data_IF_413087657108
#
_entry.id   IF_413087657108
#
_cell.length_a   1.000
_cell.length_b   1.000
_cell.length_c   1.000
_cell.angle_alpha   90.00
_cell.angle_beta   90.00
_cell.angle_gamma   90.00
#
_symmetry.space_group_name_H-M   'P 1'
#
loop_
_entity.id
_entity.type
_entity.pdbx_description
1 polymer ?
#
# COMPACT_ATOMS: atom_id res chain seq x y z
N UNK A 1 22.20 53.78 -56.90
CA UNK A 1 21.96 52.26 -57.47
C UNK A 1 22.57 50.93 -57.24
N UNK A 2 21.49 50.24 -56.35
CA UNK A 2 21.58 48.75 -55.50
C UNK A 2 22.53 48.51 -54.26
N UNK A 3 22.04 47.87 -53.70
CA UNK A 3 20.60 47.24 -53.31
C UNK A 3 20.74 46.78 -51.63
N UNK A 4 19.64 46.30 -51.33
CA UNK A 4 18.93 45.68 -49.73
C UNK A 4 20.30 44.25 -49.04
N UNK A 5 19.65 44.57 -47.97
CA UNK A 5 19.18 43.27 -46.94
C UNK A 5 18.56 43.78 -45.87
N UNK A 6 17.13 43.88 -45.33
CA UNK A 6 17.05 42.15 -44.63
C UNK A 6 17.27 41.89 -43.36
N UNK A 7 16.60 42.58 -42.22
CA UNK A 7 15.74 41.23 -42.07
C UNK A 7 14.56 40.85 -41.53
N UNK A 8 13.70 40.41 -40.61
CA UNK A 8 12.45 40.10 -40.47
C UNK A 8 11.71 40.13 -39.28
N UNK A 9 10.41 40.46 -38.54
CA UNK A 9 9.74 40.70 -37.15
C UNK A 9 8.50 39.89 -37.66
N UNK A 10 8.07 38.69 -37.55
CA UNK A 10 6.70 38.31 -37.23
C UNK A 10 5.62 38.28 -36.39
N UNK A 11 4.79 39.09 -36.33
CA UNK A 11 3.50 39.61 -35.52
C UNK A 11 2.86 37.91 -35.51
N UNK A 12 2.53 37.67 -34.04
CA UNK A 12 0.92 37.22 -33.66
C UNK A 12 0.40 37.14 -32.04
N UNK A 13 -0.20 37.22 -31.50
CA UNK A 13 -1.78 37.64 -31.63
C UNK A 13 -2.64 38.27 -30.59
N UNK A 14 -3.49 39.03 -30.90
CA UNK A 14 -4.40 39.23 -29.41
C UNK A 14 -6.00 38.37 -29.90
N UNK A 15 -7.03 38.29 -28.90
CA UNK A 15 -7.57 38.61 -27.32
C UNK A 15 -8.54 36.97 -27.27
N UNK A 16 -9.35 37.09 -26.04
CA UNK A 16 -9.49 38.57 -24.96
C UNK A 16 -10.33 37.64 -23.29
N UNK A 17 -10.33 38.58 -22.76
CA UNK A 17 -10.80 37.62 -21.10
C UNK A 17 -12.40 37.79 -21.24
N UNK A 18 -12.74 37.07 -20.50
CA UNK A 18 -14.40 36.73 -20.34
C UNK A 18 -14.76 37.12 -18.81
N UNK A 19 -15.74 38.00 -18.71
CA UNK A 19 -16.30 38.39 -17.12
C UNK A 19 -17.56 37.42 -17.79
N UNK A 20 -18.18 37.13 -16.66
CA UNK A 20 -20.04 36.55 -16.20
C UNK A 20 -20.00 37.13 -14.41
N UNK A 21 -20.90 37.82 -14.38
CA UNK A 21 -21.90 38.10 -12.88
C UNK A 21 -23.15 37.41 -12.58
N UNK A 22 -23.53 37.43 -11.63
CA UNK A 22 -24.85 37.46 -10.71
C UNK A 22 -25.51 36.58 -9.94
N UNK A 23 -25.54 36.67 -9.01
CA UNK A 23 -26.32 35.98 -7.65
C UNK A 23 -26.19 34.84 -7.14
N UNK A 24 -26.91 34.57 -6.22
CA UNK A 24 -27.16 34.71 -5.46
C UNK A 24 -26.91 34.07 -3.88
N UNK A 25 -27.45 34.89 -2.34
CA UNK A 25 -27.97 34.00 -1.26
C UNK A 25 -26.40 33.01 -0.69
N UNK A 26 -25.50 33.79 0.22
CA UNK A 26 -25.99 33.40 1.45
C UNK A 26 -25.18 31.84 1.88
N UNK A 27 -24.08 31.51 1.96
CA UNK A 27 -23.36 31.32 2.67
C UNK A 27 -22.10 31.41 3.25
N UNK A 28 -21.79 32.04 4.84
CA UNK A 28 -20.24 32.81 5.05
C UNK A 28 -19.09 31.77 5.04
N UNK A 29 -18.69 31.37 3.74
CA UNK A 29 -17.12 30.59 3.81
C UNK A 29 -16.48 31.35 4.47
N UNK A 30 -15.12 31.47 5.15
CA UNK A 30 -14.23 31.67 5.40
C UNK A 30 -13.28 31.45 4.36
N UNK A 31 -12.86 32.38 3.20
CA UNK A 31 -11.69 31.89 2.59
C UNK A 31 -10.38 32.15 3.62
N UNK A 32 -10.02 30.73 3.96
CA UNK A 32 -8.89 30.61 4.03
C UNK A 32 -7.89 31.17 2.68
N UNK A 33 -7.29 31.70 2.59
CA UNK A 33 -6.23 31.60 1.80
C UNK A 33 -4.58 30.87 1.74
N UNK A 34 -4.77 29.91 1.00
CA UNK A 34 -3.44 29.33 0.91
C UNK A 34 -2.35 30.46 0.51
N UNK A 35 -1.32 30.70 1.58
CA UNK A 35 -0.22 31.51 1.22
C UNK A 35 -0.07 31.26 -0.29
N UNK A 36 -0.17 32.37 -1.13
CA UNK A 36 0.89 32.23 -2.82
C UNK A 36 2.13 32.18 -2.21
N UNK A 37 2.95 30.74 -2.84
CA UNK A 37 4.27 30.84 -3.05
C UNK A 37 4.88 32.09 -3.93
N UNK A 38 5.59 32.69 -3.46
CA UNK A 38 6.29 33.90 -4.72
C UNK A 38 7.20 33.04 -5.70
N UNK A 39 6.46 33.05 -7.26
CA UNK A 39 7.32 32.83 -7.89
C UNK A 39 8.83 33.50 -8.10
N UNK A 40 9.93 32.72 -8.30
CA UNK A 40 11.02 32.83 -8.80
C UNK A 40 11.78 34.51 -8.47
N UNK A 41 11.90 34.45 -6.88
CA UNK A 41 13.35 35.27 -6.44
C UNK A 41 14.99 34.58 -5.97
N UNK A 42 15.73 34.33 -6.80
CA UNK A 42 16.14 33.39 -6.31
C UNK A 42 18.09 34.66 -5.83
N UNK A 43 18.02 34.34 -4.44
CA UNK A 43 19.23 34.46 -3.49
C UNK A 43 19.44 36.02 -3.92
N UNK A 44 19.50 36.87 -2.63
CA UNK A 44 20.27 37.56 -1.98
C UNK A 44 19.71 37.80 -0.76
N UNK A 45 20.45 37.59 0.12
CA UNK A 45 20.37 38.17 1.86
C UNK A 45 20.38 36.87 2.27
N UNK A 46 21.87 36.43 3.12
CA UNK A 46 21.83 35.79 4.45
C UNK A 46 22.07 36.42 5.47
N UNK A 47 20.30 35.30 6.11
CA UNK A 47 19.16 35.52 7.54
C UNK A 47 18.95 33.79 6.96
N UNK A 48 19.63 33.20 7.36
CA UNK A 48 19.54 32.02 7.78
C UNK A 48 20.13 31.80 8.83
N UNK A 49 19.78 31.61 10.21
CA UNK A 49 19.99 30.99 10.94
C UNK A 49 19.28 30.58 12.23
N UNK A 50 17.95 31.74 12.78
CA UNK A 50 16.88 30.47 13.65
C UNK A 50 15.72 29.96 12.76
N UNK A 51 15.19 30.30 12.08
CA UNK A 51 13.77 29.57 11.45
C UNK A 51 14.32 28.32 11.11
N UNK A 52 15.24 28.38 10.00
CA UNK A 52 16.10 27.04 8.98
C UNK A 52 16.72 26.01 10.44
N UNK A 53 17.55 26.85 11.23
CA UNK A 53 17.77 26.04 12.23
C UNK A 53 16.27 25.20 13.39
N UNK A 54 15.40 26.16 13.64
CA UNK A 54 14.50 25.34 14.58
C UNK A 54 14.09 24.33 13.68
N UNK A 55 13.37 24.39 12.73
CA UNK A 55 12.15 23.76 12.00
C UNK A 55 13.32 22.09 11.52
N UNK A 56 14.38 22.31 11.02
CA UNK A 56 15.35 21.50 11.13
C UNK A 56 15.58 20.63 11.90
N UNK A 57 16.04 21.32 13.03
CA UNK A 57 16.59 20.29 14.33
C UNK A 57 16.05 19.71 15.11
N UNK A 58 14.56 20.48 15.02
CA UNK A 58 13.66 20.51 16.09
C UNK A 58 11.73 19.07 15.73
N UNK A 59 11.56 19.71 14.38
CA UNK A 59 9.96 19.47 13.73
C UNK A 59 10.62 18.69 12.67
N UNK A 60 11.34 18.37 11.95
CA UNK A 60 12.09 17.83 10.71
C UNK A 60 11.64 15.69 11.48
N UNK A 61 12.70 15.66 12.42
CA UNK A 61 12.75 14.56 13.01
C UNK A 61 11.28 13.63 13.19
N UNK A 62 10.47 14.44 14.21
CA UNK A 62 9.16 14.30 14.55
C UNK A 62 8.04 13.97 13.72
N UNK A 63 8.29 14.60 12.20
CA UNK A 63 7.46 14.32 10.86
C UNK A 63 8.17 13.48 10.47
N UNK A 64 9.45 13.34 10.23
CA UNK A 64 9.67 12.20 9.63
C UNK A 64 9.71 10.72 10.35
N UNK A 65 10.04 10.64 11.85
CA UNK A 65 9.38 9.17 12.17
C UNK A 65 7.63 8.84 12.26
N UNK A 66 6.96 9.93 12.42
CA UNK A 66 5.66 9.50 12.24
C UNK A 66 5.08 9.41 10.66
N UNK A 67 5.83 10.03 9.60
CA UNK A 67 5.65 9.20 8.40
C UNK A 67 6.09 7.78 8.34
N UNK A 68 7.62 7.93 8.66
CA UNK A 68 8.05 6.09 8.59
C UNK A 68 7.24 5.45 9.59
N UNK A 69 6.74 5.29 10.46
CA UNK A 69 5.62 5.04 11.31
C UNK A 69 4.15 4.34 10.37
N UNK A 70 4.05 5.68 9.46
CA UNK A 70 2.93 5.23 8.74
C UNK A 70 3.28 4.59 7.44
N UNK A 71 4.30 5.03 7.29
CA UNK A 71 4.90 4.04 5.88
C UNK A 71 5.62 2.33 6.65
N UNK A 72 4.70 1.75 7.23
CA UNK A 72 5.26 0.24 7.25
C UNK A 72 5.44 -0.02 5.62
N UNK A 73 6.72 -0.42 5.90
CA UNK A 73 7.32 -1.01 4.48
C UNK A 73 7.21 -2.54 4.84
N UNK A 74 5.78 -2.50 3.88
CA UNK A 74 5.86 -3.97 4.34
C UNK A 74 7.41 -5.26 4.32
N UNK A 75 7.41 -6.01 5.18
CA UNK A 75 8.62 -6.84 5.03
C UNK A 75 8.89 -7.68 3.72
N UNK A 76 8.62 -7.78 2.71
CA UNK A 76 8.04 -8.09 1.78
C UNK A 76 9.22 -9.69 1.13
N UNK A 77 9.06 -10.84 2.31
CA UNK A 77 9.36 -11.66 2.46
C UNK A 77 9.89 -12.52 1.10
N UNK A 78 10.76 -12.68 0.66
CA UNK A 78 10.50 -13.70 -0.76
C UNK A 78 10.84 -14.86 -0.71
N UNK A 79 11.30 -15.48 0.28
CA UNK A 79 11.33 -16.67 0.78
C UNK A 79 11.81 -17.12 2.53
N UNK A 80 11.43 -18.62 2.77
CA UNK A 80 11.78 -19.16 4.23
C UNK A 80 12.50 -20.36 3.98
N UNK A 81 13.43 -19.89 4.84
CA UNK A 81 14.83 -20.74 5.15
C UNK A 81 14.00 -21.88 6.22
N UNK A 82 13.79 -22.88 6.17
CA UNK A 82 13.33 -24.22 6.83
C UNK A 82 13.76 -25.50 6.85
N UNK A 83 13.99 -26.17 8.28
CA UNK A 83 14.90 -26.94 8.66
C UNK A 83 14.10 -28.67 8.81
N UNK A 84 14.33 -29.22 7.31
CA UNK A 84 13.58 -30.80 7.19
C UNK A 84 14.87 -31.64 6.91
N UNK A 85 13.98 -32.90 7.85
CA UNK A 85 15.31 -34.23 7.25
C UNK A 85 16.17 -34.18 7.37
N UNK A 86 16.93 -33.22 8.05
CA UNK A 86 18.68 -32.58 8.24
C UNK A 86 19.24 -31.91 7.10
N UNK A 87 18.48 -31.53 6.39
CA UNK A 87 18.53 -30.41 5.13
C UNK A 87 17.85 -29.25 5.36
N UNK A 88 18.80 -28.14 4.91
CA UNK A 88 18.35 -26.85 4.75
C UNK A 88 17.53 -26.44 3.65
N UNK A 89 16.05 -26.09 3.52
CA UNK A 89 15.06 -26.38 2.43
C UNK A 89 14.93 -24.66 2.32
N UNK A 90 14.91 -24.18 1.33
CA UNK A 90 14.40 -22.59 0.46
C UNK A 90 13.17 -23.26 -0.17
N UNK A 91 11.48 -22.53 0.92
CA UNK A 91 11.08 -22.06 0.20
C UNK A 91 10.27 -21.09 -0.46
N UNK A 92 10.47 -20.59 -1.83
CA UNK A 92 9.73 -19.24 -2.07
C UNK A 92 8.26 -19.18 -1.72
N UNK A 93 8.68 -17.69 -1.56
CA UNK A 93 6.80 -17.23 -0.60
C UNK A 93 5.39 -17.53 -2.27
N UNK A 94 6.29 -17.49 -3.50
CA UNK A 94 5.33 -17.51 -3.88
C UNK A 94 4.96 -19.56 -4.51
N UNK A 95 5.23 -20.28 -3.95
CA UNK A 95 5.07 -21.67 -4.02
C UNK A 95 4.07 -22.61 -2.54
N UNK A 96 3.69 -20.90 -2.29
CA UNK A 96 3.14 -21.60 -0.71
C UNK A 96 1.54 -21.36 -1.19
N UNK A 97 1.21 -21.82 -0.46
CA UNK A 97 -0.24 -22.16 -0.67
C UNK A 97 -1.51 -21.41 0.41
N UNK A 98 -0.91 -22.01 1.37
CA UNK A 98 -1.37 -21.30 3.15
C UNK A 98 -0.05 -21.49 3.88
N UNK A 99 -0.63 -20.56 5.35
CA UNK A 99 0.04 -21.17 6.35
C UNK A 99 -0.85 -20.92 7.23
N UNK A 100 -0.68 -22.59 8.50
CA UNK A 100 -1.78 -22.41 9.55
C UNK A 100 -0.70 -22.78 10.86
N UNK A 101 -1.82 -22.80 11.93
CA UNK A 101 -1.34 -23.01 13.68
C UNK A 101 -1.71 -25.06 13.81
N UNK A 102 -0.72 -25.58 13.81
CA UNK A 102 -1.03 -26.80 14.65
C UNK A 102 -0.32 -27.18 15.78
N UNK A 103 -0.79 -27.68 16.77
CA UNK A 103 -0.03 -27.55 18.19
C UNK A 103 0.56 -26.46 18.70
N UNK A 104 -0.01 -25.41 18.39
CA UNK A 104 1.05 -24.13 18.85
C UNK A 104 1.80 -23.54 18.16
N UNK A 105 2.28 -24.02 17.09
CA UNK A 105 3.57 -24.43 15.96
C UNK A 105 2.94 -23.65 14.37
N UNK A 106 3.18 -23.13 13.56
CA UNK A 106 2.86 -22.78 12.48
C UNK A 106 3.53 -23.62 11.20
N UNK A 107 2.83 -23.79 10.48
CA UNK A 107 3.25 -24.20 9.17
C UNK A 107 3.31 -23.65 7.51
N UNK A 108 3.89 -24.22 7.29
CA UNK A 108 3.60 -23.74 5.60
C UNK A 108 3.20 -24.70 5.09
N UNK A 109 2.56 -24.79 4.17
CA UNK A 109 2.03 -25.66 3.12
C UNK A 109 1.82 -25.04 1.72
N UNK A 110 3.00 -25.64 1.11
CA UNK A 110 3.41 -25.32 -0.52
C UNK A 110 2.22 -25.72 -1.81
N UNK A 111 1.94 -25.19 -2.84
CA UNK A 111 0.97 -25.89 -3.66
C UNK A 111 0.99 -27.19 -4.23
N UNK A 112 2.81 -27.96 -4.13
CA UNK A 112 2.90 -29.32 -3.79
C UNK A 112 2.65 -30.24 -3.11
N UNK A 113 1.53 -29.80 -2.00
CA UNK A 113 1.55 -30.10 -0.70
C UNK A 113 2.28 -30.92 0.04
N UNK A 114 4.00 -30.48 0.36
CA UNK A 114 4.67 -30.57 1.41
C UNK A 114 4.09 -29.20 2.61
N UNK A 115 4.39 -30.25 3.80
CA UNK A 115 4.59 -29.10 4.87
C UNK A 115 5.40 -28.88 5.33
N UNK A 116 6.07 -27.67 6.04
CA UNK A 116 6.79 -27.21 7.16
C UNK A 116 6.77 -26.91 8.31
N UNK A 117 7.40 -26.60 9.27
CA UNK A 117 7.46 -26.15 10.43
C UNK A 117 8.22 -24.50 10.26
N UNK A 118 7.79 -24.14 10.67
CA UNK A 118 8.07 -22.28 11.17
C UNK A 118 8.05 -21.53 12.48
N UNK A 119 9.35 -20.86 12.38
CA UNK A 119 9.61 -20.50 13.71
C UNK A 119 8.67 -18.96 13.54
N UNK A 120 7.71 -18.69 13.40
CA UNK A 120 6.85 -17.62 13.58
C UNK A 120 5.23 -17.42 13.93
N UNK A 121 5.07 -16.39 14.43
CA UNK A 121 3.75 -16.31 14.57
C UNK A 121 2.91 -16.02 13.18
N UNK A 122 1.42 -16.72 12.87
CA UNK A 122 0.63 -15.56 11.95
C UNK A 122 0.29 -14.21 12.03
N UNK A 123 0.94 -13.74 13.41
CA UNK A 123 0.93 -12.08 13.35
C UNK A 123 2.41 -11.59 12.14
N UNK A 124 3.66 -12.45 12.78
CA UNK A 124 5.13 -11.69 12.09
C UNK A 124 4.50 -12.26 10.78
N UNK A 125 4.36 -13.16 10.42
CA UNK A 125 4.15 -13.90 8.96
C UNK A 125 3.22 -12.75 8.28
N UNK A 126 1.82 -12.51 8.56
CA UNK A 126 1.19 -11.44 8.23
C UNK A 126 2.00 -10.07 8.20
N UNK A 127 2.65 -9.76 9.03
CA UNK A 127 3.83 -8.41 9.12
C UNK A 127 5.18 -8.71 7.59
N UNK A 128 5.18 -9.90 7.66
CA UNK A 128 6.53 -10.21 7.07
C UNK A 128 6.22 -10.84 5.22
N UNK A 129 5.05 -10.49 5.12
CA UNK A 129 3.98 -11.27 3.72
C UNK A 129 3.52 -10.08 3.17
N UNK A 130 3.65 -10.09 1.57
CA UNK A 130 3.00 -8.77 1.08
C UNK A 130 0.70 -9.09 1.25
N UNK A 131 0.78 -7.86 2.03
CA UNK A 131 -0.78 -7.99 2.00
C UNK A 131 -1.73 -8.34 1.18
N UNK A 132 -1.23 -7.86 -0.58
CA UNK A 132 -1.66 -8.26 -1.45
C UNK A 132 -1.78 -9.54 -2.11
N UNK A 133 -0.69 -10.39 -1.80
CA UNK A 133 -0.71 -11.38 -1.88
C UNK A 133 -1.52 -13.38 -0.70
N UNK A 134 -1.51 -12.32 0.83
CA UNK A 134 -1.85 -13.42 1.35
C UNK A 134 -2.98 -12.46 2.40
N UNK A 135 -3.96 -13.63 2.60
CA UNK A 135 -4.50 -12.53 3.38
C UNK A 135 -5.02 -14.06 4.75
N UNK A 136 -5.32 -13.10 5.96
CA UNK A 136 -5.45 -13.79 7.40
C UNK A 136 -6.55 -14.00 7.34
N UNK A 137 -7.02 -15.58 6.72
CA UNK A 137 -9.01 -15.65 6.46
C UNK A 137 -9.56 -16.21 8.03
N UNK A 138 -8.73 -16.63 8.86
CA UNK A 138 -8.99 -16.74 10.84
C UNK A 138 -7.81 -16.91 11.56
N UNK A 139 -8.18 -16.78 12.88
CA UNK A 139 -7.20 -17.04 13.86
C UNK A 139 -6.33 -17.91 13.35
N UNK A 140 -6.51 -19.04 12.86
CA UNK A 140 -5.81 -20.19 12.51
C UNK A 140 -5.13 -20.78 11.39
N UNK A 141 -5.55 -19.72 9.92
CA UNK A 141 -4.94 -19.83 8.30
C UNK A 141 -4.85 -17.77 7.94
N UNK A 142 -3.81 -18.37 7.46
CA UNK A 142 -3.49 -17.09 6.29
C UNK A 142 -2.86 -18.04 4.79
N UNK A 143 -3.91 -17.51 4.01
CA UNK A 143 -3.89 -18.19 2.66
C UNK A 143 -3.47 -16.97 1.48
N UNK A 144 -2.93 -17.73 0.46
CA UNK A 144 -2.29 -17.10 -0.40
C UNK A 144 -3.81 -17.00 -1.47
N UNK A 145 -3.81 -15.70 -2.01
CA UNK A 145 -4.48 -15.28 -3.11
C UNK A 145 -4.83 -16.62 -4.41
N UNK A 146 -3.43 -17.23 -4.70
CA UNK A 146 -3.23 -18.13 -5.96
C UNK A 146 -3.51 -19.33 -5.43
N UNK A 147 -4.03 -19.46 -3.93
CA UNK A 147 -4.96 -20.68 -3.59
C UNK A 147 -6.22 -20.93 -3.30
N UNK A 148 -6.64 -19.67 -3.65
CA UNK A 148 -8.17 -19.32 -3.38
C UNK A 148 -9.10 -19.99 -4.42
N UNK A 149 -9.73 -21.32 -4.60
CA UNK A 149 -10.16 -21.79 -5.77
C UNK A 149 -11.56 -21.15 -6.23
N UNK A 150 -12.04 -21.28 -4.56
CA UNK A 150 -13.61 -20.48 -4.81
C UNK A 150 -14.29 -20.23 -3.36
N UNK A 151 -15.57 -19.52 -3.65
CA UNK A 151 -15.67 -18.60 -2.72
C UNK A 151 -17.09 -18.44 -2.64
N UNK A 152 -17.81 -19.45 -1.54
CA UNK A 152 -19.31 -19.79 -1.21
C UNK A 152 -19.85 -19.10 -0.30
N UNK A 153 -21.60 -18.80 -0.19
CA UNK A 153 -21.90 -18.46 1.34
C UNK A 153 -22.38 -19.06 2.24
N UNK A 154 -22.31 -19.36 3.52
CA UNK A 154 -22.29 -20.44 4.32
C UNK A 154 -23.41 -19.53 5.52
N UNK A 155 -23.58 -20.49 6.35
CA UNK A 155 -24.14 -19.88 7.58
C UNK A 155 -24.02 -18.84 8.45
N UNK A 156 -24.53 -18.25 8.51
CA UNK A 156 -25.01 -17.14 9.78
C UNK A 156 -24.60 -15.73 8.67
N UNK A 157 -23.71 -15.53 7.24
CA UNK A 157 -23.89 -14.84 6.52
C UNK A 157 -22.22 -14.84 6.89
N UNK A 158 -21.05 -15.82 7.28
CA UNK A 158 -20.26 -16.75 7.03
C UNK A 158 -19.68 -16.20 5.56
N UNK A 159 -18.41 -16.44 5.05
CA UNK A 159 -17.70 -17.06 3.66
C UNK A 159 -17.54 -18.17 3.85
N UNK A 160 -17.64 -19.62 3.05
CA UNK A 160 -16.60 -20.76 3.07
C UNK A 160 -15.80 -20.71 1.91
N UNK A 161 -14.42 -20.13 2.26
CA UNK A 161 -13.19 -20.63 1.25
C UNK A 161 -12.55 -22.01 1.28
N UNK A 162 -12.71 -22.30 -0.33
CA UNK A 162 -12.28 -23.35 -0.62
C UNK A 162 -11.23 -23.55 -1.10
N UNK A 163 -9.49 -24.11 -1.09
CA UNK A 163 -8.38 -23.72 -1.57
C UNK A 163 -8.36 -25.11 -2.74
N UNK A 164 -7.10 -24.68 -3.60
CA UNK A 164 -6.82 -25.99 -4.75
C UNK A 164 -5.75 -26.81 -3.45
N UNK A 165 -5.34 -26.62 -2.88
CA UNK A 165 -4.94 -27.83 -1.49
C UNK A 165 -5.74 -27.91 -0.07
N UNK A 166 -6.27 -28.77 -0.03
CA UNK A 166 -7.09 -29.59 1.21
C UNK A 166 -6.72 -28.75 2.18
N UNK A 167 -7.65 -28.43 3.07
CA UNK A 167 -7.25 -28.18 4.15
C UNK A 167 -7.73 -29.42 5.18
N UNK A 168 -7.33 -29.75 6.49
CA UNK A 168 -7.85 -30.64 7.55
C UNK A 168 -9.66 -29.70 7.88
N UNK A 169 -9.96 -28.32 7.73
CA UNK A 169 -11.01 -28.09 8.57
C UNK A 169 -11.31 -27.23 7.15
N UNK A 170 -12.77 -26.57 7.52
CA UNK A 170 -13.70 -25.29 7.05
C UNK A 170 -13.17 -24.09 7.33
N UNK A 171 -12.57 -23.26 5.67
CA UNK A 171 -11.67 -21.81 6.47
C UNK A 171 -13.08 -21.14 5.83
N UNK A 172 -13.58 -20.74 7.50
CA UNK A 172 -14.40 -19.66 7.52
C UNK A 172 -14.05 -18.55 7.87
N UNK A 173 -14.62 -17.63 7.06
CA UNK A 173 -14.35 -15.62 7.28
C UNK A 173 -15.61 -15.61 7.90
N UNK A 174 -15.86 -14.86 9.05
CA UNK A 174 -16.50 -14.09 9.18
C UNK A 174 -17.14 -12.97 8.49
N UNK A 175 -18.22 -12.62 9.07
CA UNK A 175 -19.28 -11.87 8.51
C UNK A 175 -18.80 -10.55 8.31
N UNK A 176 -17.98 -9.69 9.65
CA UNK A 176 -17.29 -8.52 9.52
C UNK A 176 -15.76 -8.46 9.18
N UNK A 177 -15.89 -9.88 8.37
CA UNK A 177 -14.48 -9.54 7.74
C UNK A 177 -14.75 -9.92 6.15
N UNK A 178 -15.74 -10.33 5.66
CA UNK A 178 -16.54 -10.95 4.20
C UNK A 178 -16.40 -10.30 3.32
N UNK A 179 -16.70 -8.39 3.70
CA UNK A 179 -16.37 -7.10 2.68
C UNK A 179 -14.62 -7.03 2.23
N UNK A 180 -13.87 -7.09 3.86
CA UNK A 180 -12.38 -7.00 3.64
C UNK A 180 -11.82 -7.93 2.77
N UNK A 181 -11.98 -9.43 2.64
CA UNK A 181 -11.71 -10.57 2.17
C UNK A 181 -12.09 -10.09 0.68
N UNK A 182 -13.69 -10.15 0.27
CA UNK A 182 -13.96 -9.86 -1.37
C UNK A 182 -13.46 -8.73 -1.96
N UNK A 183 -13.32 -7.34 -1.30
CA UNK A 183 -12.46 -6.39 -2.14
C UNK A 183 -10.84 -7.13 -1.79
N UNK A 184 -10.08 -8.05 -1.04
CA UNK A 184 -8.89 -8.35 -1.45
C UNK A 184 -9.01 -9.47 -2.17
N UNK A 185 -9.58 -9.84 -2.98
CA UNK A 185 -10.05 -10.63 -3.57
C UNK A 185 -10.29 -9.66 -4.90
N UNK A 186 -11.09 -9.14 -5.32
CA UNK A 186 -11.16 -8.20 -6.03
C UNK A 186 -9.73 -7.42 -6.94
N UNK A 187 -9.16 -6.99 -5.84
CA UNK A 187 -7.78 -5.78 -5.74
C UNK A 187 -7.10 -6.59 -6.21
N UNK A 188 -6.40 -6.97 -7.67
CA UNK A 188 -4.92 -7.10 -8.24
C UNK A 188 -4.19 -6.05 -8.42
#
# INVERSE_FOLDING_TARGET
MVMKQIEVQSNTNRLPSREILTGTRGINLKKQSLPAYPENEFYTGVEKNDFTHTFFQHQLPAILNTLLEKIKVPANKKNFLVFKHNKYINVPTQTIAYFHVKYETAFIVSFDRQEYAVNYSLEQLQQLLPDKQFFRLNRQYLASFDAVKEVEHYFARKLLVNLAVPTGEKLLVSKERSAEFLRWLENR
#
